data_IF_586709273463
#
_entry.id   IF_586709273463
#
_cell.length_a   1.000
_cell.length_b   1.000
_cell.length_c   1.000
_cell.angle_alpha   90.00
_cell.angle_beta   90.00
_cell.angle_gamma   90.00
#
_symmetry.space_group_name_H-M   'P 1'
#
loop_
_entity.id
_entity.type
_entity.pdbx_description
1 polymer ?
#
# COMPACT_ATOMS: atom_id res chain seq x y z
N UNK A 1 7.74 12.62 3.49
CA UNK A 1 7.72 11.44 3.00
C UNK A 1 7.40 10.43 3.74
N UNK A 2 8.34 10.29 5.19
CA UNK A 2 8.44 9.81 6.36
C UNK A 2 6.93 9.76 6.87
N UNK A 3 6.37 10.85 6.81
CA UNK A 3 4.69 10.76 7.65
C UNK A 3 3.78 9.74 6.89
N UNK A 4 4.11 9.39 5.31
CA UNK A 4 3.06 8.41 4.57
C UNK A 4 3.16 7.35 4.69
N UNK A 5 4.95 7.04 5.25
CA UNK A 5 5.47 5.77 5.24
C UNK A 5 4.63 5.26 6.94
N UNK A 6 4.89 5.88 7.85
CA UNK A 6 4.43 5.79 8.99
C UNK A 6 2.39 5.46 8.96
N UNK A 7 1.95 6.32 8.29
CA UNK A 7 0.47 6.12 7.63
C UNK A 7 0.10 4.90 6.72
N UNK A 8 1.05 4.55 6.05
CA UNK A 8 0.95 3.22 5.20
C UNK A 8 1.35 2.00 6.36
N UNK A 9 2.10 1.93 7.22
CA UNK A 9 2.39 1.08 8.43
C UNK A 9 0.95 1.18 9.26
N UNK A 10 0.77 1.92 9.75
CA UNK A 10 -0.36 2.11 10.22
C UNK A 10 -1.87 1.18 9.62
N UNK A 11 -2.29 1.84 8.56
CA UNK A 11 -3.23 1.36 7.48
C UNK A 11 -3.22 0.13 7.38
N UNK A 12 -2.17 -0.34 6.84
CA UNK A 12 -1.90 -2.00 6.74
C UNK A 12 -2.22 -2.72 7.37
N UNK A 13 -1.48 -2.21 9.20
CA UNK A 13 -1.15 -2.86 10.45
C UNK A 13 -2.71 -3.27 11.07
N UNK A 14 -3.30 -2.25 11.48
CA UNK A 14 -4.55 -2.32 12.28
C UNK A 14 -5.83 -3.38 10.98
N UNK A 15 -5.85 -3.48 9.59
CA UNK A 15 -6.62 -4.39 9.21
C UNK A 15 -5.88 -5.79 9.37
N UNK A 16 -4.53 -6.36 8.99
CA UNK A 16 -3.87 -7.25 9.29
C UNK A 16 -4.24 -7.36 10.61
N UNK A 17 -3.87 -6.74 11.62
CA UNK A 17 -4.30 -7.13 13.44
C UNK A 17 -5.84 -7.60 13.52
N UNK A 18 -6.47 -7.04 12.58
CA UNK A 18 -8.07 -7.24 13.22
C UNK A 18 -8.92 -8.63 12.20
N UNK A 19 -8.07 -8.72 11.05
CA UNK A 19 -7.88 -10.03 10.25
C UNK A 19 -7.64 -11.57 11.13
N UNK A 20 -6.45 -11.05 11.70
CA UNK A 20 -5.99 -12.02 12.45
C UNK A 20 -6.07 -12.47 13.43
N UNK A 21 -6.90 -11.88 14.26
CA UNK A 21 -7.31 -11.63 15.30
C UNK A 21 -8.89 -12.63 15.14
N UNK A 22 -9.75 -11.95 14.39
CA UNK A 22 -11.26 -12.42 14.23
C UNK A 22 -10.80 -13.93 13.58
N UNK A 23 -9.70 -14.21 12.47
CA UNK A 23 -9.88 -15.99 12.25
C UNK A 23 -9.64 -16.85 13.54
N UNK A 24 -9.25 -15.93 14.59
CA UNK A 24 -8.37 -16.98 15.83
C UNK A 24 -9.79 -16.43 16.85
N UNK A 25 -10.57 -15.66 16.83
CA UNK A 25 -11.62 -15.81 17.54
C UNK A 25 -13.12 -15.52 17.57
N UNK A 26 -13.39 -14.23 16.50
CA UNK A 26 -14.88 -14.13 16.28
C UNK A 26 -14.73 -13.71 14.44
N UNK A 27 -15.73 -13.61 14.09
CA UNK A 27 -15.90 -13.25 12.64
C UNK A 27 -16.23 -12.15 12.47
N UNK A 28 -17.10 -11.35 13.69
CA UNK A 28 -17.21 -10.01 13.36
C UNK A 28 -15.69 -9.11 13.39
N UNK A 29 -15.00 -9.30 13.79
CA UNK A 29 -13.49 -8.44 13.56
C UNK A 29 -13.10 -9.11 12.39
N UNK A 30 -12.97 -10.31 11.67
CA UNK A 30 -12.60 -10.59 10.56
C UNK A 30 -13.16 -9.82 9.63
N UNK A 31 -14.32 -9.65 9.30
CA UNK A 31 -15.31 -8.65 8.87
C UNK A 31 -14.94 -7.34 8.70
N UNK A 32 -14.49 -6.79 10.42
CA UNK A 32 -14.34 -5.51 10.23
C UNK A 32 -12.82 -5.33 9.70
N UNK A 33 -11.96 -6.19 9.98
CA UNK A 33 -10.62 -5.82 9.63
C UNK A 33 -10.74 -6.49 8.00
N UNK A 34 -11.72 -6.60 7.05
CA UNK A 34 -11.77 -6.42 5.50
C UNK A 34 -12.01 -5.19 5.37
N UNK A 35 -12.99 -4.86 5.60
CA UNK A 35 -13.89 -2.92 5.51
C UNK A 35 -12.63 -2.34 5.58
N UNK A 36 -11.76 -2.35 6.99
CA UNK A 36 -10.27 -1.69 7.25
C UNK A 36 -9.45 -1.70 6.16
N UNK A 37 -9.26 -2.82 5.18
CA UNK A 37 -8.29 -3.32 4.17
C UNK A 37 -8.80 -2.55 2.51
N UNK A 38 -10.45 -2.23 2.80
CA UNK A 38 -10.66 -1.37 1.67
C UNK A 38 -10.38 0.42 2.28
N UNK A 39 -10.64 0.63 3.00
CA UNK A 39 -10.20 2.14 3.17
C UNK A 39 -8.47 2.22 3.04
N UNK A 40 -7.79 1.53 3.18
CA UNK A 40 -6.25 1.14 2.93
C UNK A 40 -5.98 0.44 1.63
N UNK A 41 -6.81 0.00 0.58
CA UNK A 41 -6.53 0.43 -0.75
C UNK A 41 -6.84 1.80 -1.26
N UNK A 42 -7.65 2.31 -0.62
CA UNK A 42 -8.15 3.86 -1.09
C UNK A 42 -7.40 4.94 -0.82
N UNK A 43 -6.08 4.47 0.38
CA UNK A 43 -5.18 5.71 0.64
C UNK A 43 -4.30 5.17 -0.45
N UNK A 44 -3.62 3.83 -0.68
CA UNK A 44 -2.82 3.31 -1.36
C UNK A 44 -3.29 3.76 -3.29
N UNK A 45 -4.51 4.08 -3.53
CA UNK A 45 -4.76 4.94 -4.46
C UNK A 45 -4.41 6.01 -4.74
N UNK A 46 -4.52 6.97 -3.69
CA UNK A 46 -3.92 8.28 -3.22
C UNK A 46 -2.80 8.88 -3.75
N UNK A 47 -1.84 8.08 -2.63
CA UNK A 47 -0.13 8.15 -2.90
C UNK A 47 -0.02 7.63 -3.71
N UNK A 48 0.04 6.37 -4.41
CA UNK A 48 0.52 5.67 -5.72
C UNK A 48 0.06 7.06 -7.27
N UNK A 49 -1.23 7.36 -7.16
CA UNK A 49 -1.42 8.57 -7.98
C UNK A 49 -0.85 9.79 -7.63
N UNK A 50 -0.59 10.08 -7.13
CA UNK A 50 0.32 11.47 -6.57
C UNK A 50 1.94 11.14 -6.31
N UNK A 51 2.01 9.77 -6.41
CA UNK A 51 3.69 9.60 -6.74
C UNK A 51 3.76 9.77 -8.07
N UNK A 52 2.86 9.04 -9.25
CA UNK A 52 2.80 8.55 -10.39
C UNK A 52 3.06 10.02 -11.06
N UNK A 53 1.99 11.07 -10.57
CA UNK A 53 1.96 12.68 -11.02
C UNK A 53 3.60 13.31 -10.72
N UNK A 54 3.89 13.18 -9.37
CA UNK A 54 5.27 13.62 -9.23
C UNK A 54 6.63 12.73 -9.74
N UNK A 55 6.13 11.85 -10.49
CA UNK A 55 7.65 11.47 -11.13
C UNK A 55 6.89 11.26 -12.76
N UNK A 56 6.12 12.05 -13.06
CA UNK A 56 5.86 11.78 -14.62
C UNK A 56 5.21 10.27 -15.37
N UNK A 57 4.74 9.96 -14.37
CA UNK A 57 4.09 8.47 -14.82
C UNK A 57 5.33 7.54 -14.99
N UNK A 58 6.63 7.57 -14.26
CA UNK A 58 7.32 6.46 -14.91
C UNK A 58 6.30 5.11 -15.03
N UNK A 59 6.61 4.17 -15.22
CA UNK A 59 6.38 2.95 -15.15
C UNK A 59 6.39 1.65 -14.31
N UNK A 60 6.99 2.08 -12.75
CA UNK A 60 7.40 1.60 -11.66
C UNK A 60 6.03 1.71 -10.69
N UNK A 61 6.16 3.60 -11.36
CA UNK A 61 4.72 3.86 -10.15
C UNK A 61 3.43 3.70 -10.78
N UNK A 62 2.95 3.28 -12.10
CA UNK A 62 2.73 3.50 -12.68
C UNK A 62 1.64 1.84 -12.92
N UNK A 63 2.35 0.83 -12.60
CA UNK A 63 2.28 -0.86 -12.26
C UNK A 63 1.93 -1.18 -10.64
N UNK A 64 2.51 0.18 -10.25
CA UNK A 64 1.64 0.07 -8.32
C UNK A 64 0.30 0.33 -8.52
N UNK A 65 -0.38 1.73 -9.09
CA UNK A 65 -1.42 2.24 -9.47
C UNK A 65 -2.22 1.16 -9.53
N UNK A 66 -2.00 0.37 -10.82
CA UNK A 66 -2.15 -0.72 -11.62
C UNK A 66 -2.47 -1.94 -10.42
N UNK A 67 -1.61 -2.48 -10.10
CA UNK A 67 -1.59 -3.52 -9.10
C UNK A 67 -2.93 -3.47 -7.79
N UNK A 68 -3.05 -1.75 -7.52
CA UNK A 68 -3.98 -1.63 -6.39
C UNK A 68 -5.52 -1.55 -6.99
N UNK A 69 -5.56 -1.18 -8.39
CA UNK A 69 -6.89 -1.34 -9.01
C UNK A 69 -7.64 -3.13 -9.05
N UNK A 70 -5.89 -3.69 -9.99
CA UNK A 70 -6.49 -5.04 -9.56
C UNK A 70 -6.76 -5.72 -8.40
N UNK A 71 -5.93 -5.16 -7.27
CA UNK A 71 -6.38 -5.55 -6.42
C UNK A 71 -7.91 -5.39 -5.81
N UNK A 72 -8.59 -4.48 -5.99
CA UNK A 72 -10.12 -4.28 -5.94
C UNK A 72 -11.53 -4.78 -6.88
N UNK A 73 -10.59 -5.10 -7.95
CA UNK A 73 -10.89 -6.10 -9.42
C UNK A 73 -11.27 -7.33 -8.63
N UNK A 74 -10.40 -7.89 -8.19
CA UNK A 74 -10.01 -9.59 -7.44
C UNK A 74 -10.64 -9.76 -6.45
N UNK A 75 -10.86 -7.99 -5.26
CA UNK A 75 -11.96 -8.86 -4.61
C UNK A 75 -13.42 -8.75 -4.68
N UNK A 76 -13.92 -8.26 -5.96
CA UNK A 76 -15.35 -8.31 -6.41
C UNK A 76 -15.20 -9.62 -6.77
N UNK A 77 -14.39 -10.52 -7.20
CA UNK A 77 -14.65 -11.60 -8.81
C UNK A 77 -14.24 -12.57 -7.44
N UNK A 78 -13.40 -12.76 -6.49
CA UNK A 78 -12.49 -14.05 -6.26
C UNK A 78 -12.91 -14.60 -4.11
N UNK A 79 -12.53 -15.49 -3.75
CA UNK A 79 -12.76 -15.29 -2.61
C UNK A 79 -12.10 -14.62 -1.76
N UNK A 80 -12.16 -14.19 -0.44
CA UNK A 80 -12.05 -12.91 0.42
C UNK A 80 -10.22 -13.43 0.90
N UNK A 81 -10.45 -14.85 1.50
CA UNK A 81 -9.18 -15.35 1.85
C UNK A 81 -7.44 -14.95 1.42
N UNK A 82 -7.77 -15.51 -0.41
CA UNK A 82 -6.69 -15.38 -0.79
C UNK A 82 -6.54 -13.68 -1.53
N UNK A 83 -7.13 -13.40 -1.27
CA UNK A 83 -6.99 -11.32 -1.76
C UNK A 83 -6.68 -10.83 -0.34
N UNK A 84 -6.49 -11.40 0.77
CA UNK A 84 -6.05 -10.67 2.17
C UNK A 84 -4.32 -10.49 2.27
N UNK A 85 -3.91 -11.53 1.63
CA UNK A 85 -2.66 -11.49 1.21
C UNK A 85 -1.70 -10.36 0.55
N UNK A 86 -2.81 -9.55 -0.42
CA UNK A 86 -2.54 -8.81 -1.12
C UNK A 86 -1.87 -7.21 -0.89
N UNK A 87 -2.78 -6.85 0.48
CA UNK A 87 -2.53 -5.56 0.78
C UNK A 87 -0.97 -5.55 1.56
N UNK A 88 -1.38 -6.70 2.48
CA UNK A 88 0.40 -6.47 3.20
C UNK A 88 1.56 -6.14 1.74
N UNK A 89 1.33 -7.02 1.15
CA UNK A 89 2.39 -6.65 -0.16
C UNK A 89 2.73 -5.74 -0.97
N UNK A 90 1.25 -4.88 -1.05
CA UNK A 90 1.26 -3.32 -1.67
C UNK A 90 1.68 -2.45 -0.99
N UNK A 91 1.56 -2.65 0.56
CA UNK A 91 2.20 -1.76 1.54
C UNK A 91 3.91 -1.80 1.03
N UNK A 92 4.01 -2.83 1.26
CA UNK A 92 5.56 -3.33 1.25
C UNK A 92 5.80 -2.70 -0.06
N UNK A 93 5.63 -2.82 -1.37
CA UNK A 93 5.92 -2.53 -2.55
C UNK A 93 6.10 -0.76 -2.43
N UNK A 94 4.96 0.05 -1.73
CA UNK A 94 5.08 1.08 -2.18
C UNK A 94 5.50 1.75 -0.71
N UNK A 95 6.00 1.37 0.30
CA UNK A 95 7.65 1.59 1.27
C UNK A 95 8.48 1.42 0.48
N UNK A 96 9.20 0.08 0.08
CA UNK A 96 9.64 0.26 -1.15
C UNK A 96 10.62 1.69 -2.23
N UNK A 97 9.08 1.81 -2.88
CA UNK A 97 9.07 3.44 -4.10
C UNK A 97 9.55 4.07 -3.02
N UNK A 98 8.87 4.67 -2.20
CA UNK A 98 8.93 5.48 -1.13
C UNK A 98 10.74 5.95 -0.96
N UNK A 99 11.03 4.90 -0.02
CA UNK A 99 12.45 4.68 -0.15
C UNK A 99 13.65 5.13 -1.35
N UNK A 100 13.42 4.46 -2.44
CA UNK A 100 14.26 4.90 -3.65
C UNK A 100 13.49 6.00 -4.06
N UNK A 101 12.44 6.71 -3.90
CA UNK A 101 12.69 8.18 -4.13
C UNK A 101 13.57 8.93 -3.44
N UNK A 102 13.26 9.13 -2.39
CA UNK A 102 13.99 9.28 -1.07
C UNK A 102 15.82 9.18 -1.26
N UNK A 103 15.92 8.39 -1.58
CA UNK A 103 17.57 7.96 -1.75
C UNK A 103 17.75 8.48 -3.19
N UNK A 104 16.90 8.86 -4.50
CA UNK A 104 17.44 9.55 -5.50
C UNK A 104 16.90 11.17 -5.28
N UNK A 105 16.82 11.24 -4.26
CA UNK A 105 16.39 12.78 -4.22
C UNK A 105 17.91 12.92 -3.44
N UNK A 106 18.19 12.44 -2.42
CA UNK A 106 19.24 12.99 -1.98
C UNK A 106 20.64 12.36 -2.82
N UNK A 107 21.19 12.32 -3.49
CA UNK A 107 21.91 11.75 -4.30
C UNK A 107 21.94 13.08 -5.24
N UNK A 108 20.62 13.39 -6.15
CA UNK A 108 20.55 14.47 -6.97
C UNK A 108 21.15 15.68 -5.92
N UNK A 109 20.49 16.07 -4.57
CA UNK A 109 20.64 16.96 -3.77
C UNK A 109 22.17 17.15 -2.83
N UNK A 110 23.28 16.11 -3.04
CA UNK A 110 23.84 16.14 -2.61
C UNK A 110 25.28 16.51 -3.85
N UNK A 111 26.55 17.71 -3.00
CA UNK A 111 27.28 18.04 -4.31
C UNK A 111 27.82 16.99 -4.62
N UNK A 112 27.64 16.76 -6.35
CA UNK A 112 29.09 15.70 -6.84
C UNK A 112 30.11 16.68 -5.79
N UNK A 113 30.66 15.61 -5.12
CA UNK A 113 31.62 15.62 -4.80
C UNK A 113 33.02 15.04 -5.66
N UNK A 114 33.47 15.98 -6.02
CA UNK A 114 34.70 16.14 -6.93
C UNK A 114 36.00 14.78 -6.90
#
# INVERSE_FOLDING_TARGET
MKSINYLNYFLTGIPALLIITGYLTDSDLWMAGGLFSILTGIFHIVVGVSLCIETNCKPLYLFYVLGVIAFFNLWSVTDWETVMLIPPVLALYISLLIYFKAKTKKYETSPQDK
#
